data_IF_781266119233
#
_entry.id   IF_781266119233
#
_cell.length_a   1.000
_cell.length_b   1.000
_cell.length_c   1.000
_cell.angle_alpha   90.00
_cell.angle_beta   90.00
_cell.angle_gamma   90.00
#
_symmetry.space_group_name_H-M   'P 1'
#
loop_
_entity.id
_entity.type
_entity.pdbx_description
1 polymer ?
#
# COMPACT_ATOMS: atom_id res chain seq x y z
N UNK A 1 14.63 -30.11 70.67
CA UNK A 1 14.04 -29.45 70.23
C UNK A 1 13.44 -29.28 68.39
N UNK A 2 14.44 -29.08 68.21
CA UNK A 2 14.50 -28.57 66.52
C UNK A 2 13.80 -29.82 65.67
N UNK A 3 13.66 -30.94 66.15
CA UNK A 3 13.09 -32.32 65.68
C UNK A 3 11.20 -31.96 65.73
N UNK A 4 11.16 -31.80 66.49
CA UNK A 4 9.34 -31.28 66.97
C UNK A 4 9.03 -30.13 66.54
N UNK A 5 9.84 -29.10 66.63
CA UNK A 5 9.54 -27.53 65.54
C UNK A 5 9.36 -28.29 64.06
N UNK A 6 10.48 -28.89 63.42
CA UNK A 6 10.22 -29.24 62.23
C UNK A 6 8.74 -30.27 61.73
N UNK A 7 8.58 -31.38 62.58
CA UNK A 7 7.49 -31.65 62.60
C UNK A 7 6.04 -31.29 62.65
N UNK A 8 6.04 -30.27 63.48
CA UNK A 8 4.63 -29.45 63.54
C UNK A 8 4.86 -28.07 62.54
N UNK A 9 5.50 -27.69 62.00
CA UNK A 9 5.96 -27.13 60.59
C UNK A 9 5.09 -27.90 59.43
N UNK A 10 5.49 -29.53 59.42
CA UNK A 10 5.30 -30.09 58.44
C UNK A 10 3.73 -30.52 58.30
N UNK A 11 3.14 -30.79 59.85
CA UNK A 11 1.55 -30.95 60.16
C UNK A 11 1.15 -29.94 59.64
N UNK A 12 1.29 -28.55 59.70
CA UNK A 12 0.73 -27.67 59.74
C UNK A 12 0.69 -26.88 58.24
N UNK A 13 1.35 -27.51 57.38
CA UNK A 13 1.77 -27.30 56.07
C UNK A 13 0.63 -28.65 55.23
N UNK A 14 0.83 -29.87 56.11
CA UNK A 14 -0.45 -30.42 55.50
C UNK A 14 -1.78 -30.46 55.58
N UNK A 15 -1.89 -29.65 57.28
CA UNK A 15 -3.12 -29.24 57.21
C UNK A 15 -3.53 -28.10 56.54
N UNK A 16 -2.84 -27.20 55.84
CA UNK A 16 -3.31 -26.52 54.72
C UNK A 16 -3.36 -26.34 53.63
N UNK A 17 -2.80 -28.16 53.37
CA UNK A 17 -2.88 -28.30 51.73
C UNK A 17 -4.67 -29.12 51.60
N UNK A 18 -5.11 -30.14 52.59
CA UNK A 18 -5.79 -30.55 52.71
C UNK A 18 -6.68 -29.39 52.86
N UNK A 19 -7.09 -28.30 53.31
CA UNK A 19 -8.06 -27.11 53.60
C UNK A 19 -8.45 -26.66 52.19
N UNK A 20 -6.83 -26.40 51.71
CA UNK A 20 -6.81 -26.08 50.21
C UNK A 20 -8.09 -26.56 49.67
N UNK A 21 -7.64 -28.15 49.18
CA UNK A 21 -8.47 -29.19 48.65
C UNK A 21 -9.54 -29.40 48.50
N UNK A 22 -9.79 -29.13 50.08
CA UNK A 22 -11.48 -28.86 50.58
C UNK A 22 -12.07 -28.03 49.86
N UNK A 23 -11.34 -26.93 50.15
CA UNK A 23 -12.07 -25.65 49.41
C UNK A 23 -12.54 -25.93 47.62
N UNK A 24 -11.43 -26.77 47.19
CA UNK A 24 -11.10 -26.62 45.00
C UNK A 24 -12.69 -27.55 44.93
N UNK A 25 -12.62 -28.64 46.15
CA UNK A 25 -13.60 -29.64 45.19
C UNK A 25 -15.04 -29.08 45.71
N UNK A 26 -15.56 -28.14 46.86
CA UNK A 26 -15.99 -27.50 47.28
C UNK A 26 -17.25 -26.87 46.11
N UNK A 27 -15.83 -26.17 45.56
CA UNK A 27 -15.68 -24.56 44.15
C UNK A 27 -16.44 -25.68 43.42
N UNK A 28 -15.85 -26.42 43.09
CA UNK A 28 -16.44 -28.07 42.08
C UNK A 28 -17.17 -28.07 41.65
N UNK A 29 -17.96 -27.95 43.03
CA UNK A 29 -19.59 -28.98 43.22
C UNK A 29 -20.25 -27.62 42.60
N UNK A 30 -20.07 -26.49 43.29
CA UNK A 30 -21.14 -25.56 43.54
C UNK A 30 -20.92 -25.53 41.28
N UNK A 31 -19.77 -25.08 40.71
CA UNK A 31 -19.99 -24.96 39.78
C UNK A 31 -20.73 -26.29 38.94
N UNK A 32 -20.61 -27.49 39.35
CA UNK A 32 -21.45 -28.72 38.99
C UNK A 32 -22.77 -28.08 38.55
N UNK A 33 -23.11 -27.44 39.51
CA UNK A 33 -24.56 -27.41 39.89
C UNK A 33 -24.83 -26.27 39.07
N UNK A 34 -23.73 -24.98 38.82
CA UNK A 34 -24.16 -23.83 37.60
C UNK A 34 -24.36 -24.25 36.24
N UNK A 35 -23.53 -25.48 35.83
CA UNK A 35 -23.63 -25.88 35.09
C UNK A 35 -25.21 -26.16 34.12
N UNK A 36 -26.22 -26.88 34.89
CA UNK A 36 -27.46 -27.22 34.84
C UNK A 36 -28.64 -26.04 34.96
N UNK A 37 -27.75 -24.32 35.32
CA UNK A 37 -28.56 -23.42 35.41
C UNK A 37 -29.11 -22.77 33.84
N UNK A 38 -30.06 -22.42 33.56
CA UNK A 38 -30.54 -21.60 32.66
C UNK A 38 -29.95 -19.85 32.45
N UNK A 39 -30.04 -19.04 33.63
CA UNK A 39 -29.68 -17.80 34.09
C UNK A 39 -28.19 -17.30 33.93
N UNK A 40 -27.90 -16.98 32.43
CA UNK A 40 -26.85 -16.50 32.08
C UNK A 40 -25.85 -15.53 32.49
N UNK A 41 -26.61 -14.73 33.42
CA UNK A 41 -26.13 -13.61 33.94
C UNK A 41 -25.66 -13.57 35.16
N UNK A 42 -26.07 -14.82 36.39
CA UNK A 42 -25.62 -15.10 37.83
C UNK A 42 -25.10 -16.26 37.87
N UNK A 43 -25.22 -16.96 36.62
CA UNK A 43 -24.02 -17.78 35.95
C UNK A 43 -22.96 -17.41 36.02
N UNK A 44 -22.46 -16.08 35.33
CA UNK A 44 -21.27 -15.65 34.56
C UNK A 44 -20.42 -15.39 35.81
N UNK A 45 -20.94 -14.17 36.63
CA UNK A 45 -20.39 -13.62 38.18
C UNK A 45 -19.49 -14.56 38.70
N UNK A 46 -20.41 -15.56 39.10
CA UNK A 46 -20.57 -17.09 40.40
C UNK A 46 -19.58 -17.65 39.48
N UNK A 47 -19.38 -18.18 38.30
CA UNK A 47 -18.38 -19.02 37.57
C UNK A 47 -17.10 -18.05 37.49
N UNK A 48 -16.86 -16.70 37.62
CA UNK A 48 -15.85 -15.78 37.58
C UNK A 48 -14.93 -16.30 38.82
N UNK A 49 -15.99 -15.83 39.95
CA UNK A 49 -15.20 -15.86 41.11
C UNK A 49 -14.62 -17.30 41.78
N UNK A 50 -15.76 -18.39 41.33
CA UNK A 50 -15.25 -19.89 41.75
C UNK A 50 -14.05 -20.70 41.07
N UNK A 51 -14.18 -20.13 39.28
CA UNK A 51 -12.90 -20.11 38.61
C UNK A 51 -11.49 -19.51 39.78
N UNK A 52 -11.68 -17.82 39.60
CA UNK A 52 -10.22 -18.01 39.71
C UNK A 52 -10.01 -18.09 41.65
N UNK A 53 -10.91 -18.24 42.64
CA UNK A 53 -10.72 -18.89 43.24
C UNK A 53 -10.10 -20.43 43.02
N UNK A 54 -10.65 -21.21 42.60
CA UNK A 54 -9.93 -22.70 42.12
C UNK A 54 -8.86 -22.53 41.51
N UNK A 55 -8.31 -21.48 40.52
CA UNK A 55 -6.64 -21.53 40.13
C UNK A 55 -6.35 -20.66 41.16
N UNK A 56 -6.35 -19.98 42.05
CA UNK A 56 -5.19 -19.60 42.90
C UNK A 56 -5.00 -20.75 44.02
N UNK A 57 -6.02 -21.37 44.69
CA UNK A 57 -5.58 -22.53 45.28
C UNK A 57 -5.49 -23.82 44.72
N UNK A 58 -5.31 -24.25 43.36
CA UNK A 58 -4.29 -24.87 42.61
C UNK A 58 -3.03 -24.73 42.24
N UNK A 59 -2.90 -22.84 42.13
CA UNK A 59 -1.44 -22.75 42.30
C UNK A 59 -0.58 -23.08 43.35
N UNK A 60 -1.32 -23.42 44.78
CA UNK A 60 -0.93 -23.45 46.37
C UNK A 60 -0.41 -25.23 46.35
N UNK A 61 -0.72 -25.79 45.63
CA UNK A 61 -1.11 -27.11 45.92
C UNK A 61 -0.33 -28.10 44.84
N UNK A 62 0.24 -27.71 43.58
CA UNK A 62 0.80 -28.35 42.35
C UNK A 62 1.89 -29.25 43.08
N UNK A 63 2.69 -29.09 43.63
CA UNK A 63 3.71 -30.13 44.24
C UNK A 63 3.21 -31.70 44.99
N UNK A 64 1.84 -31.78 44.97
CA UNK A 64 1.33 -32.84 45.75
C UNK A 64 0.89 -33.99 44.98
N UNK A 65 1.42 -34.80 45.26
CA UNK A 65 0.47 -36.68 44.79
C UNK A 65 -0.79 -36.18 45.33
N UNK A 66 -1.45 -36.18 46.03
CA UNK A 66 -2.73 -36.23 46.15
C UNK A 66 -3.63 -35.21 45.27
N UNK A 67 -2.88 -34.06 45.03
CA UNK A 67 -3.19 -33.27 43.18
C UNK A 67 -3.51 -33.71 42.04
N UNK A 68 -3.29 -34.72 41.93
CA UNK A 68 -3.22 -35.46 40.23
C UNK A 68 -5.12 -35.92 40.01
N UNK A 69 -5.01 -36.09 40.61
CA UNK A 69 -6.87 -36.99 40.93
C UNK A 69 -8.01 -35.35 40.68
N UNK A 70 -7.65 -34.41 41.87
CA UNK A 70 -8.32 -33.19 41.63
C UNK A 70 -7.43 -32.43 40.27
N UNK A 71 -6.89 -32.32 39.71
CA UNK A 71 -6.35 -31.63 38.64
C UNK A 71 -7.07 -32.06 37.08
N UNK A 72 -7.24 -33.83 36.99
CA UNK A 72 -7.70 -34.19 36.22
C UNK A 72 -9.36 -33.88 36.49
N UNK A 73 -9.75 -34.00 37.39
CA UNK A 73 -11.26 -33.61 37.48
C UNK A 73 -11.43 -31.97 37.29
N UNK A 74 -10.61 -31.03 37.52
CA UNK A 74 -10.58 -29.89 37.04
C UNK A 74 -10.72 -29.22 36.10
N UNK A 75 -9.71 -30.14 35.30
CA UNK A 75 -9.56 -29.92 33.64
C UNK A 75 -10.75 -30.45 32.60
N UNK A 76 -11.37 -31.78 33.33
CA UNK A 76 -12.38 -32.37 32.37
C UNK A 76 -13.91 -31.00 32.83
N UNK A 77 -13.89 -30.75 34.10
CA UNK A 77 -14.72 -29.69 34.12
C UNK A 77 -14.53 -28.29 33.42
N UNK A 78 -13.39 -28.20 33.51
CA UNK A 78 -12.86 -26.72 32.45
C UNK A 78 -13.45 -26.45 31.41
N UNK A 79 -12.83 -27.70 30.81
CA UNK A 79 -13.97 -28.27 29.14
C UNK A 79 -14.81 -28.10 29.13
N UNK A 80 -15.72 -28.72 29.99
CA UNK A 80 -17.30 -28.22 29.71
C UNK A 80 -17.34 -27.06 29.98
N UNK A 81 -17.00 -26.15 31.06
CA UNK A 81 -17.36 -24.66 31.14
C UNK A 81 -17.06 -24.11 30.19
N UNK A 82 -15.84 -24.13 29.35
CA UNK A 82 -15.31 -23.81 28.04
C UNK A 82 -16.11 -23.61 27.16
N UNK A 83 -17.06 -25.18 27.19
CA UNK A 83 -17.92 -25.24 25.56
C UNK A 83 -19.41 -24.58 25.96
N UNK A 84 -19.55 -24.54 27.34
CA UNK A 84 -21.00 -23.75 27.51
C UNK A 84 -20.83 -22.48 27.19
N UNK A 85 -19.45 -21.90 27.74
CA UNK A 85 -19.38 -20.42 28.39
C UNK A 85 -19.34 -20.06 26.75
N UNK A 86 -18.42 -20.79 25.48
CA UNK A 86 -18.62 -20.27 24.30
C UNK A 86 -19.56 -20.36 23.72
N UNK A 87 -20.93 -21.31 23.86
CA UNK A 87 -21.77 -21.39 23.17
C UNK A 87 -22.82 -20.42 23.65
N UNK A 88 -22.65 -19.93 24.74
CA UNK A 88 -23.51 -18.57 25.54
C UNK A 88 -22.70 -17.38 24.68
N UNK A 89 -21.70 -17.44 24.61
CA UNK A 89 -21.22 -15.82 23.84
C UNK A 89 -21.74 -16.40 22.90
N UNK A 90 -21.75 -17.14 21.82
CA UNK A 90 -22.33 -17.05 20.32
C UNK A 90 -23.58 -16.36 20.42
N UNK A 91 -24.52 -16.93 21.39
CA UNK A 91 -26.09 -16.55 21.50
C UNK A 91 -26.24 -14.94 21.70
N UNK A 92 -25.30 -15.15 22.79
CA UNK A 92 -25.06 -13.33 23.17
C UNK A 92 -24.76 -12.21 22.11
N UNK A 93 -24.12 -12.68 21.40
CA UNK A 93 -23.32 -12.30 19.80
C UNK A 93 -23.89 -11.75 18.73
N UNK A 94 -24.79 -13.24 18.47
CA UNK A 94 -25.74 -12.87 17.69
C UNK A 94 -26.95 -11.95 17.89
N UNK A 95 -27.61 -11.98 19.42
CA UNK A 95 -28.62 -11.38 19.73
C UNK A 95 -28.26 -10.06 19.75
N UNK A 96 -26.74 -9.84 19.77
CA UNK A 96 -26.73 -8.30 19.87
C UNK A 96 -26.44 -7.31 21.36
N UNK A 97 -26.45 -8.59 22.06
CA UNK A 97 -26.23 -7.64 24.03
C UNK A 97 -24.79 -7.49 23.70
N UNK A 98 -24.23 -6.23 23.57
CA UNK A 98 -23.05 -5.76 23.94
C UNK A 98 -22.78 -5.64 25.22
N UNK A 99 -22.99 -5.39 26.22
CA UNK A 99 -23.23 -5.30 27.28
C UNK A 99 -22.44 -6.53 28.57
N UNK A 100 -23.21 -7.50 27.95
CA UNK A 100 -22.91 -9.25 28.28
C UNK A 100 -21.59 -9.44 27.55
N UNK A 101 -21.33 -9.32 26.28
CA UNK A 101 -20.62 -9.98 25.45
C UNK A 101 -18.62 -10.00 26.27
N UNK A 102 -18.58 -8.76 26.97
CA UNK A 102 -17.69 -8.71 27.49
C UNK A 102 -17.45 -9.44 29.14
N UNK A 103 -18.08 -9.70 29.77
CA UNK A 103 -18.15 -10.85 30.92
C UNK A 103 -17.76 -12.00 30.08
N UNK A 104 -18.45 -12.45 29.23
CA UNK A 104 -18.13 -13.85 28.69
C UNK A 104 -16.78 -13.69 27.93
N UNK A 105 -16.02 -13.19 27.41
CA UNK A 105 -14.78 -12.79 26.99
C UNK A 105 -13.86 -12.98 28.31
N UNK A 106 -14.41 -12.61 28.90
CA UNK A 106 -13.70 -12.04 30.79
C UNK A 106 -13.45 -13.49 31.14
N UNK A 107 -14.45 -13.82 31.03
CA UNK A 107 -14.74 -15.88 31.39
C UNK A 107 -13.63 -16.35 31.30
N UNK A 108 -13.75 -16.72 29.81
CA UNK A 108 -12.78 -17.31 28.73
C UNK A 108 -11.43 -17.20 29.05
N UNK A 109 -11.02 -15.96 28.89
CA UNK A 109 -9.37 -15.56 29.52
C UNK A 109 -9.09 -16.06 30.64
N UNK A 110 -9.66 -15.93 32.05
CA UNK A 110 -9.90 -16.47 32.93
C UNK A 110 -9.92 -17.71 32.87
N UNK A 111 -10.20 -18.63 31.94
CA UNK A 111 -10.45 -20.09 31.79
C UNK A 111 -9.09 -20.68 31.62
N UNK A 112 -8.52 -20.18 30.72
CA UNK A 112 -7.63 -20.54 29.39
C UNK A 112 -6.52 -18.92 29.61
N UNK A 113 -6.34 -18.78 28.34
CA UNK A 113 -5.43 -17.25 27.92
C UNK A 113 -6.23 -16.58 26.76
N UNK A 114 -5.38 -15.50 26.91
CA UNK A 114 -5.91 -14.39 25.64
C UNK A 114 -5.84 -14.82 24.45
N UNK A 115 -4.19 -15.90 24.62
CA UNK A 115 -3.78 -17.03 22.93
C UNK A 115 -4.95 -18.03 22.16
N UNK A 116 -6.07 -18.46 23.03
CA UNK A 116 -6.79 -19.21 23.00
C UNK A 116 -8.47 -18.65 22.89
N UNK A 117 -8.50 -17.13 23.69
CA UNK A 117 -9.65 -16.72 23.23
C UNK A 117 -10.07 -15.82 21.97
N UNK A 118 -8.27 -15.56 21.75
CA UNK A 118 -8.14 -15.04 20.19
C UNK A 118 -8.16 -15.59 19.10
N UNK A 119 -8.01 -17.06 18.89
CA UNK A 119 -8.33 -17.99 18.32
C UNK A 119 -10.10 -18.53 18.12
N UNK A 120 -10.43 -18.80 19.20
CA UNK A 120 -11.70 -19.16 19.49
C UNK A 120 -12.79 -18.21 18.62
N UNK A 121 -12.42 -16.71 18.86
CA UNK A 121 -13.33 -15.39 18.17
C UNK A 121 -13.00 -15.33 16.70
N UNK A 122 -11.76 -15.79 16.44
CA UNK A 122 -11.20 -15.63 14.52
C UNK A 122 -11.79 -17.22 14.01
N UNK A 123 -12.18 -18.07 14.83
CA UNK A 123 -12.37 -19.27 14.36
C UNK A 123 -14.26 -19.26 14.01
N UNK A 124 -14.80 -18.81 15.68
CA UNK A 124 -16.52 -19.08 15.19
C UNK A 124 -17.19 -17.63 15.04
N UNK A 125 -16.42 -16.69 15.00
CA UNK A 125 -16.98 -15.18 15.29
C UNK A 125 -16.48 -14.69 13.26
N UNK A 126 -15.18 -14.08 13.58
CA UNK A 126 -14.65 -13.69 12.77
C UNK A 126 -14.75 -14.53 11.18
N UNK A 127 -14.10 -15.56 11.49
CA UNK A 127 -14.10 -16.57 9.96
C UNK A 127 -15.33 -16.15 9.32
N UNK A 128 -16.47 -17.21 9.87
CA UNK A 128 -17.85 -17.20 9.15
C UNK A 128 -18.37 -15.70 8.18
N UNK A 129 -18.38 -14.16 9.32
CA UNK A 129 -18.38 -13.49 8.68
C UNK A 129 -17.53 -12.91 7.46
N UNK A 130 -16.30 -12.88 7.66
CA UNK A 130 -16.02 -12.83 6.60
C UNK A 130 -15.49 -13.53 5.35
N UNK A 131 -16.12 -14.90 5.63
CA UNK A 131 -16.01 -15.37 4.71
C UNK A 131 -17.05 -15.41 3.53
N UNK A 132 -18.85 -14.68 3.87
CA UNK A 132 -19.83 -14.20 3.52
C UNK A 132 -19.03 -13.45 2.72
N UNK A 133 -18.53 -12.35 3.73
CA UNK A 133 -18.31 -10.92 3.36
C UNK A 133 -17.45 -10.51 2.34
N UNK A 134 -16.06 -11.23 2.45
CA UNK A 134 -15.17 -10.77 1.75
C UNK A 134 -14.66 -12.55 0.67
N UNK A 135 -15.45 -12.28 -0.37
CA UNK A 135 -15.30 -13.27 -1.39
C UNK A 135 -15.47 -12.40 -2.87
N UNK A 136 -15.13 -13.18 -4.28
CA UNK A 136 -14.50 -12.42 -5.48
C UNK A 136 -16.37 -11.87 -5.34
N UNK A 137 -17.24 -12.84 -5.70
CA UNK A 137 -18.98 -12.60 -5.86
C UNK A 137 -19.15 -11.27 -5.09
N UNK A 138 -18.98 -11.13 -3.82
CA UNK A 138 -19.23 -9.88 -2.87
C UNK A 138 -18.49 -8.15 -3.75
N UNK A 139 -17.17 -9.09 -4.25
CA UNK A 139 -16.81 -7.47 -5.41
C UNK A 139 -17.61 -7.52 -6.20
N UNK A 140 -17.66 -8.53 -7.00
CA UNK A 140 -19.07 -8.42 -8.47
C UNK A 140 -20.12 -7.56 -8.60
N UNK A 141 -20.30 -8.22 -7.33
CA UNK A 141 -22.26 -7.68 -6.67
C UNK A 141 -22.48 -6.56 -6.35
N UNK A 142 -20.93 -5.26 -5.73
CA UNK A 142 -20.84 -4.35 -5.17
C UNK A 142 -21.03 -3.28 -5.93
N UNK A 143 -21.87 -2.21 -6.40
CA UNK A 143 -22.51 -1.04 -7.27
C UNK A 143 -21.06 -0.02 -7.10
N UNK A 144 -19.95 -0.03 -5.99
CA UNK A 144 -19.00 0.69 -6.05
C UNK A 144 -18.03 -0.31 -6.13
N UNK A 145 -18.01 -1.32 -6.75
CA UNK A 145 -16.80 -2.30 -6.70
C UNK A 145 -15.89 -2.28 -5.30
N UNK A 146 -14.63 -2.37 -5.58
CA UNK A 146 -14.07 -2.73 -4.11
C UNK A 146 -13.71 -1.50 -3.42
N UNK A 147 -14.00 -0.25 -3.52
CA UNK A 147 -14.19 0.97 -2.49
C UNK A 147 -15.46 0.26 -1.76
N UNK A 148 -16.44 0.08 -2.58
CA UNK A 148 -17.86 -0.34 -1.63
C UNK A 148 -17.60 -1.63 -0.78
N UNK A 149 -17.07 -2.49 -0.92
CA UNK A 149 -16.49 -4.23 -0.63
C UNK A 149 -15.65 -3.07 0.85
N UNK A 150 -14.92 -2.48 0.62
CA UNK A 150 -14.24 -1.93 1.79
C UNK A 150 -14.83 -1.22 2.82
N UNK A 151 -15.60 0.03 2.37
CA UNK A 151 -16.41 0.81 2.91
C UNK A 151 -17.45 -0.33 3.96
N UNK A 152 -18.09 -1.63 3.82
CA UNK A 152 -18.83 -2.50 4.21
C UNK A 152 -17.76 -3.29 5.16
N UNK A 153 -16.70 -3.36 4.81
CA UNK A 153 -15.70 -4.37 5.69
C UNK A 153 -15.30 -3.10 6.88
N UNK A 154 -15.25 -2.02 6.70
CA UNK A 154 -15.18 -1.11 7.52
C UNK A 154 -16.08 -0.73 8.67
N UNK A 155 -17.21 -0.77 8.30
CA UNK A 155 -18.59 -0.71 8.80
C UNK A 155 -18.62 -1.92 9.89
N UNK A 156 -18.16 -2.56 9.38
CA UNK A 156 -18.31 -3.99 10.15
C UNK A 156 -17.17 -4.03 11.65
N UNK A 157 -15.60 -3.42 11.42
CA UNK A 157 -14.74 -3.09 12.07
C UNK A 157 -15.13 -2.38 12.96
N UNK A 158 -15.98 -1.67 12.80
CA UNK A 158 -16.26 -0.20 13.58
C UNK A 158 -17.42 -0.93 14.72
N UNK A 159 -18.66 -1.84 13.96
CA UNK A 159 -19.22 -2.17 15.19
C UNK A 159 -18.95 -3.33 16.11
N UNK A 160 -17.90 -4.22 15.61
CA UNK A 160 -16.84 -4.98 16.37
C UNK A 160 -16.24 -4.24 17.35
N UNK A 161 -15.57 -2.85 17.08
CA UNK A 161 -14.74 -2.18 18.25
C UNK A 161 -16.03 -1.33 18.90
N UNK A 162 -17.11 -1.18 18.77
CA UNK A 162 -18.66 -1.13 19.52
C UNK A 162 -18.57 -2.19 20.55
N UNK A 163 -18.63 -3.16 19.70
CA UNK A 163 -18.94 -4.67 20.88
C UNK A 163 -17.61 -4.76 21.55
N UNK A 164 -16.39 -4.66 21.32
CA UNK A 164 -15.24 -5.56 22.19
C UNK A 164 -14.33 -3.83 22.43
N UNK A 165 -14.47 -2.91 22.23
CA UNK A 165 -13.66 -1.60 22.24
C UNK A 165 -13.15 -1.30 23.82
N UNK A 166 -14.46 -1.83 24.94
CA UNK A 166 -14.39 -1.44 26.51
C UNK A 166 -14.25 -2.57 27.12
N UNK A 167 -13.42 -3.78 26.44
CA UNK A 167 -12.42 -4.86 27.48
C UNK A 167 -11.66 -4.62 27.74
N UNK A 168 -11.49 -3.82 28.95
CA UNK A 168 -10.07 -3.46 29.81
C UNK A 168 -9.13 -4.74 30.17
N UNK A 169 -8.84 -5.56 29.48
CA UNK A 169 -7.94 -6.75 29.91
C UNK A 169 -6.35 -6.24 28.70
N UNK A 170 -5.80 -5.89 29.94
CA UNK A 170 -4.27 -6.16 29.78
C UNK A 170 -3.52 -7.05 28.25
N UNK A 171 -2.53 -6.45 27.67
CA UNK A 171 -2.29 -7.28 26.36
C UNK A 171 -3.42 -7.56 25.20
N UNK A 172 -5.18 -7.69 25.23
CA UNK A 172 -6.21 -7.98 25.04
C UNK A 172 -6.69 -6.66 24.15
N UNK A 173 -6.10 -7.20 22.75
CA UNK A 173 -6.25 -6.42 21.50
C UNK A 173 -7.17 -6.69 20.44
N UNK A 174 -8.43 -7.44 20.41
CA UNK A 174 -8.60 -7.95 19.12
C UNK A 174 -9.04 -7.46 18.29
N UNK A 175 -9.16 -6.55 17.92
CA UNK A 175 -9.07 -5.15 17.23
C UNK A 175 -7.65 -5.58 15.69
N UNK A 176 -6.20 -5.30 16.70
CA UNK A 176 -5.31 -5.47 16.07
C UNK A 176 -4.87 -6.92 15.97
N UNK A 177 -5.26 -7.82 17.21
CA UNK A 177 -4.32 -9.27 16.83
C UNK A 177 -5.40 -10.28 15.85
N UNK A 178 -6.86 -9.81 16.10
CA UNK A 178 -7.26 -11.01 15.28
C UNK A 178 -8.26 -9.94 14.05
N UNK A 179 -8.66 -9.12 14.44
CA UNK A 179 -9.42 -8.48 13.11
C UNK A 179 -8.69 -7.74 12.33
N UNK A 180 -8.15 -6.92 12.35
CA UNK A 180 -7.26 -6.52 11.10
C UNK A 180 -6.64 -7.68 10.47
N UNK A 181 -5.75 -8.88 10.95
CA UNK A 181 -5.25 -9.55 10.37
C UNK A 181 -5.87 -10.86 9.59
N UNK A 182 -7.12 -10.58 9.70
CA UNK A 182 -7.98 -11.58 9.38
C UNK A 182 -8.63 -11.15 8.38
N UNK A 183 -8.66 -9.67 8.20
CA UNK A 183 -9.68 -9.23 7.09
C UNK A 183 -8.40 -8.79 5.96
N UNK A 184 -7.36 -8.49 6.50
CA UNK A 184 -6.62 -8.91 5.32
C UNK A 184 -5.68 -9.77 4.40
N UNK A 185 -5.70 -10.82 5.24
CA UNK A 185 -5.40 -12.18 4.98
C UNK A 185 -7.03 -13.06 4.02
N UNK A 186 -7.99 -12.47 4.30
CA UNK A 186 -9.15 -12.73 3.18
C UNK A 186 -9.32 -12.06 1.96
N UNK A 187 -8.88 -10.89 2.11
CA UNK A 187 -8.90 -10.21 0.56
C UNK A 187 -7.49 -10.50 0.03
N UNK A 188 -6.21 -10.82 0.36
CA UNK A 188 -5.11 -11.64 -0.17
C UNK A 188 -5.17 -13.21 -0.29
N UNK A 189 -6.22 -13.87 -0.29
CA UNK A 189 -6.79 -14.93 -0.28
C UNK A 189 -7.65 -14.94 -1.44
N UNK A 190 -8.65 -15.00 -0.78
CA UNK A 190 -9.69 -14.81 -1.47
C UNK A 190 -10.76 -13.74 -2.26
N UNK A 191 -9.50 -12.62 -2.78
CA UNK A 191 -10.14 -11.41 -3.64
C UNK A 191 -8.54 -11.17 -4.54
N UNK A 192 -8.09 -12.36 -4.79
CA UNK A 192 -7.20 -12.30 -6.03
C UNK A 192 -6.77 -11.42 -6.82
N UNK A 193 -8.23 -11.07 -7.58
CA UNK A 193 -8.13 -10.18 -8.54
C UNK A 193 -7.98 -8.70 -8.71
N UNK A 194 -8.02 -8.70 -7.32
CA UNK A 194 -7.64 -6.99 -7.16
C UNK A 194 -6.53 -6.93 -7.28
N UNK A 195 -5.44 -7.74 -7.28
CA UNK A 195 -3.93 -7.25 -7.13
C UNK A 195 -3.37 -7.87 -8.92
N UNK A 196 -4.50 -7.81 -9.89
CA UNK A 196 -4.17 -8.35 -10.74
C UNK A 196 -3.25 -7.28 -11.55
N UNK A 197 -1.95 -7.17 -12.29
CA UNK A 197 -1.56 -5.99 -13.15
C UNK A 197 -1.99 -5.95 -14.41
N UNK A 198 -2.63 -6.73 -15.24
CA UNK A 198 -2.81 -6.92 -16.67
C UNK A 198 -3.28 -5.48 -16.96
N UNK A 199 -4.50 -5.08 -16.36
CA UNK A 199 -4.63 -3.05 -16.86
C UNK A 199 -4.09 -2.45 -15.26
N UNK A 200 -3.30 -1.26 -16.22
CA UNK A 200 -2.60 -0.34 -14.95
C UNK A 200 -3.08 0.65 -14.53
N UNK A 201 -4.40 1.05 -15.68
CA UNK A 201 -5.32 2.16 -14.79
C UNK A 201 -5.86 1.09 -13.71
N UNK A 202 -6.35 0.36 -14.35
CA UNK A 202 -7.19 -0.72 -12.87
C UNK A 202 -6.62 -0.97 -11.88
N UNK A 203 -5.39 -1.36 -11.91
CA UNK A 203 -4.36 -1.51 -10.74
C UNK A 203 -4.02 -0.25 -10.22
N UNK A 204 -3.76 0.47 -10.78
CA UNK A 204 -3.53 2.07 -10.17
C UNK A 204 -4.49 2.40 -9.44
N UNK A 205 -5.97 2.58 -9.47
CA UNK A 205 -7.43 2.56 -8.48
C UNK A 205 -7.11 1.54 -7.63
N UNK A 206 -7.49 0.42 -8.14
CA UNK A 206 -7.73 -0.24 -6.88
C UNK A 206 -6.14 -0.37 -5.68
N UNK A 207 -5.01 -0.43 -5.99
CA UNK A 207 -3.81 0.34 -5.14
C UNK A 207 -3.97 1.20 -4.27
N UNK A 208 -4.65 2.66 -4.97
CA UNK A 208 -5.20 3.68 -4.06
C UNK A 208 -5.85 3.62 -3.16
N UNK A 209 -7.02 2.76 -3.95
CA UNK A 209 -8.12 2.51 -2.42
C UNK A 209 -7.86 0.85 -1.58
N UNK A 210 -6.91 0.55 -2.01
CA UNK A 210 -6.42 -0.70 -0.75
C UNK A 210 -5.84 0.19 0.06
N UNK A 211 -4.52 1.21 -0.32
CA UNK A 211 -3.20 1.86 0.61
C UNK A 211 -4.55 3.05 1.39
N UNK A 212 -5.76 3.50 0.68
CA UNK A 212 -7.10 4.70 1.66
C UNK A 212 -7.65 3.33 2.81
N UNK A 213 -7.80 2.30 2.33
CA UNK A 213 -8.70 1.71 3.02
C UNK A 213 -7.43 0.84 4.55
N UNK A 214 -6.45 0.76 4.19
CA UNK A 214 -5.04 0.43 5.22
C UNK A 214 -5.38 1.75 6.02
N UNK A 215 -5.07 2.77 5.63
CA UNK A 215 -5.38 4.27 6.63
C UNK A 215 -6.08 3.98 7.53
N UNK A 216 -7.52 3.97 6.80
CA UNK A 216 -8.95 3.81 7.62
C UNK A 216 -8.77 2.78 8.46
N UNK A 217 -8.13 1.69 8.43
CA UNK A 217 -8.20 0.58 9.05
C UNK A 217 -6.85 1.11 10.20
N UNK A 218 -5.80 1.55 10.18
CA UNK A 218 -4.85 2.39 11.09
C UNK A 218 -5.47 3.36 11.73
N UNK A 219 -6.58 4.17 11.59
CA UNK A 219 -7.00 5.00 11.92
C UNK A 219 -7.93 4.97 13.36
N UNK A 220 -8.50 3.38 12.72
CA UNK A 220 -9.43 2.62 13.82
C UNK A 220 -8.55 2.03 15.17
N UNK A 221 -7.23 1.90 14.77
CA UNK A 221 -6.41 1.89 16.27
C UNK A 221 -6.27 2.83 17.44
N UNK A 222 -6.29 2.26 18.28
CA UNK A 222 -5.89 3.10 19.55
C UNK A 222 -4.72 4.37 19.92
N UNK A 223 -4.03 3.76 19.34
CA UNK A 223 -2.64 3.96 19.74
C UNK A 223 -1.74 3.99 18.60
N UNK A 224 -0.24 5.02 18.70
CA UNK A 224 0.93 4.03 17.32
C UNK A 224 1.36 2.81 17.67
N UNK A 225 1.67 2.65 18.65
CA UNK A 225 2.62 1.07 19.43
C UNK A 225 1.50 -0.25 18.52
N UNK A 226 0.02 0.20 18.47
CA UNK A 226 -0.83 -0.94 18.30
C UNK A 226 -0.84 -0.83 16.66
N UNK A 227 -1.10 0.32 15.95
CA UNK A 227 -0.49 0.67 14.40
C UNK A 227 0.70 0.37 13.99
N UNK A 228 2.18 0.21 15.06
CA UNK A 228 3.12 -0.68 14.19
C UNK A 228 2.90 -1.79 14.52
N UNK A 229 1.98 -2.47 15.55
CA UNK A 229 2.29 -4.00 15.54
C UNK A 229 0.58 -4.39 14.18
N UNK A 230 0.35 -3.71 14.28
CA UNK A 230 -0.64 -3.63 12.89
C UNK A 230 0.28 -4.42 11.60
N UNK A 231 1.20 -2.78 11.45
CA UNK A 231 2.12 -2.76 10.56
C UNK A 231 3.30 -4.03 10.32
N UNK A 232 3.81 -4.67 11.49
CA UNK A 232 4.50 -5.38 11.48
C UNK A 232 3.95 -7.15 11.53
N UNK A 233 2.87 -7.38 11.48
CA UNK A 233 2.20 -8.63 10.99
C UNK A 233 2.09 -9.37 9.85
N UNK A 234 2.13 -10.46 9.87
CA UNK A 234 2.57 -10.98 8.13
C UNK A 234 1.48 -10.76 7.23
N UNK A 235 0.17 -10.56 7.80
CA UNK A 235 -1.06 -10.52 6.85
C UNK A 235 -0.90 -9.51 6.22
N UNK A 236 -0.51 -8.14 7.00
CA UNK A 236 -0.04 -6.48 6.34
C UNK A 236 0.89 -6.57 5.54
N UNK A 237 2.21 -7.33 5.41
CA UNK A 237 3.33 -7.47 4.58
C UNK A 237 3.06 -8.48 3.42
N UNK A 238 1.82 -9.64 3.73
CA UNK A 238 1.06 -10.38 2.42
C UNK A 238 0.66 -9.28 1.38
N UNK A 239 -0.51 -8.52 2.36
CA UNK A 239 -1.35 -7.97 1.67
C UNK A 239 -0.76 -6.66 0.60
N UNK A 240 0.46 -6.30 1.25
CA UNK A 240 1.43 -5.06 0.71
C UNK A 240 1.93 -5.81 -0.58
N UNK A 241 2.63 -6.88 -0.39
CA UNK A 241 3.27 -7.36 -1.18
C UNK A 241 2.73 -8.08 -2.32
N UNK A 242 1.51 -8.12 -2.23
CA UNK A 242 0.42 -8.87 -3.35
C UNK A 242 0.87 -7.93 -4.33
N UNK A 243 0.50 -6.80 -4.27
CA UNK A 243 0.99 -5.49 -5.18
C UNK A 243 1.75 -5.42 -5.69
N UNK A 244 2.21 -5.88 -7.39
CA UNK A 244 3.07 -6.36 -8.16
C UNK A 244 3.60 -5.22 -8.29
N UNK A 245 3.92 -4.15 -7.96
CA UNK A 245 4.16 -2.56 -8.77
C UNK A 245 5.25 -2.55 -9.49
N UNK A 246 6.15 -3.72 -9.77
CA UNK A 246 7.45 -3.79 -10.40
C UNK A 246 7.01 -3.83 -12.11
N UNK A 247 5.75 -4.93 -11.70
CA UNK A 247 4.61 -5.06 -13.35
C UNK A 247 3.91 -4.07 -13.79
N UNK A 248 3.31 -3.20 -12.79
CA UNK A 248 2.53 -2.21 -12.89
C UNK A 248 3.51 -1.31 -13.80
N UNK A 249 4.70 -0.70 -12.78
CA UNK A 249 5.48 0.11 -13.47
C UNK A 249 6.39 -0.32 -15.34
N UNK A 250 6.61 -1.32 -15.39
CA UNK A 250 6.59 -2.56 -16.73
C UNK A 250 5.98 -1.79 -17.85
N UNK A 251 4.37 -1.66 -17.95
CA UNK A 251 3.27 -1.97 -18.25
C UNK A 251 3.35 -0.05 -18.84
N UNK A 252 3.27 0.45 -17.07
CA UNK A 252 3.21 1.99 -17.89
C UNK A 252 4.96 2.71 -18.34
N UNK A 253 6.04 1.85 -18.28
CA UNK A 253 6.88 2.40 -18.65
C UNK A 253 7.15 2.22 -20.48
N UNK A 254 6.41 0.91 -21.23
CA UNK A 254 6.38 0.64 -22.11
C UNK A 254 5.20 1.20 -23.12
N UNK A 255 4.36 2.14 -22.02
CA UNK A 255 3.46 3.31 -22.33
C UNK A 255 3.74 4.42 -23.20
N UNK A 256 4.53 4.85 -21.99
CA UNK A 256 5.03 6.55 -21.97
C UNK A 256 5.97 6.01 -23.13
N UNK A 257 7.35 5.22 -23.06
CA UNK A 257 8.52 5.32 -23.70
C UNK A 257 8.00 4.74 -25.07
N UNK A 258 6.90 4.01 -25.19
CA UNK A 258 6.41 3.60 -26.93
C UNK A 258 6.14 4.85 -27.28
N UNK A 259 5.00 6.03 -26.95
CA UNK A 259 4.82 6.90 -27.29
C UNK A 259 5.75 7.94 -27.75
N UNK A 260 6.76 8.42 -27.05
CA UNK A 260 7.82 9.04 -26.96
C UNK A 260 8.61 8.37 -28.26
N UNK A 261 8.71 7.42 -28.00
CA UNK A 261 9.53 6.53 -29.48
C UNK A 261 8.65 7.06 -30.75
N UNK A 262 7.81 6.69 -30.47
CA UNK A 262 6.95 6.72 -31.86
C UNK A 262 6.81 7.93 -32.58
N UNK A 263 6.70 8.92 -31.66
CA UNK A 263 6.67 10.63 -31.81
C UNK A 263 7.96 11.25 -32.36
N UNK A 264 9.08 10.79 -31.79
CA UNK A 264 10.97 10.96 -32.48
C UNK A 264 11.04 9.89 -33.56
N UNK A 265 10.38 9.18 -33.60
CA UNK A 265 10.77 8.33 -34.53
C UNK A 265 10.61 8.92 -36.26
N UNK A 266 9.69 9.89 -36.15
CA UNK A 266 8.86 10.79 -37.43
C UNK A 266 10.64 12.11 -37.73
N UNK A 267 11.91 11.05 -38.14
CA UNK A 267 12.55 11.86 -39.00
C UNK A 267 12.52 13.06 -40.15
N UNK A 268 13.06 13.58 -39.50
CA UNK A 268 13.34 14.58 -40.41
C UNK A 268 13.56 14.63 -41.93
N UNK A 269 12.42 14.62 -43.17
CA UNK A 269 11.95 14.69 -44.07
C UNK A 269 10.73 14.34 -44.53
N UNK A 270 9.79 13.76 -43.69
CA UNK A 270 8.62 13.71 -43.80
C UNK A 270 7.14 14.87 -43.30
N UNK A 271 6.00 14.90 -43.27
CA UNK A 271 5.47 15.95 -43.47
C UNK A 271 5.50 16.50 -41.66
N UNK A 272 6.31 17.28 -41.10
CA UNK A 272 6.36 17.77 -39.71
C UNK A 272 5.11 18.29 -40.09
N UNK A 273 4.94 18.66 -38.71
CA UNK A 273 3.43 19.31 -38.55
C UNK A 273 3.80 20.98 -37.67
N UNK A 274 4.14 21.85 -37.68
CA UNK A 274 4.33 23.05 -36.98
C UNK A 274 3.11 23.69 -37.45
N UNK A 275 2.72 24.09 -35.64
CA UNK A 275 1.36 24.77 -35.01
C UNK A 275 1.77 26.04 -34.49
N UNK A 276 1.39 26.91 -35.62
CA UNK A 276 2.32 28.52 -35.78
C UNK A 276 1.29 28.90 -34.67
N UNK A 277 0.32 28.35 -33.81
CA UNK A 277 -0.43 29.48 -32.99
C UNK A 277 -0.17 29.03 -31.70
N UNK A 278 0.99 28.09 -31.37
CA UNK A 278 1.29 27.60 -30.13
C UNK A 278 2.51 27.94 -29.46
N UNK A 279 2.54 28.14 -28.33
CA UNK A 279 4.24 28.45 -27.93
C UNK A 279 5.12 26.84 -28.21
N UNK A 280 4.67 25.58 -27.81
CA UNK A 280 5.60 24.54 -28.46
C UNK A 280 5.05 24.42 -30.39
N UNK A 281 5.45 24.31 -31.31
CA UNK A 281 5.45 24.29 -32.31
C UNK A 281 5.22 22.57 -33.15
N UNK A 282 6.26 21.97 -32.57
CA UNK A 282 6.64 20.71 -33.18
C UNK A 282 5.50 19.73 -32.10
N UNK A 283 5.11 18.63 -32.66
CA UNK A 283 4.16 17.70 -32.29
C UNK A 283 5.57 16.84 -31.44
N UNK A 284 6.31 16.63 -31.70
CA UNK A 284 7.35 15.75 -31.18
C UNK A 284 8.18 16.37 -29.51
N UNK A 285 8.30 17.05 -29.54
CA UNK A 285 8.46 17.97 -28.27
C UNK A 285 7.26 18.05 -27.43
N UNK A 286 6.39 18.44 -28.09
CA UNK A 286 5.02 18.61 -27.08
C UNK A 286 5.06 17.47 -26.56
N UNK A 287 4.81 15.97 -27.40
CA UNK A 287 4.37 14.65 -27.11
C UNK A 287 5.25 14.26 -25.83
N UNK A 288 6.66 14.48 -26.23
CA UNK A 288 8.35 14.49 -25.14
C UNK A 288 7.54 15.11 -23.75
N UNK A 289 7.45 16.58 -23.77
CA UNK A 289 6.91 16.97 -22.49
C UNK A 289 5.76 16.43 -21.75
N UNK A 290 4.67 15.94 -22.62
CA UNK A 290 3.72 15.44 -22.11
C UNK A 290 3.94 13.97 -21.85
N UNK A 291 4.57 13.04 -22.03
CA UNK A 291 5.31 11.86 -21.42
C UNK A 291 5.50 12.48 -19.96
N UNK A 292 6.65 12.93 -19.79
CA UNK A 292 7.09 13.17 -18.57
C UNK A 292 5.73 14.00 -17.94
N UNK A 293 5.38 15.16 -17.79
CA UNK A 293 4.20 15.19 -17.21
C UNK A 293 3.17 14.11 -16.63
N UNK A 294 2.91 13.15 -17.76
CA UNK A 294 2.19 11.86 -17.46
C UNK A 294 2.87 10.72 -16.50
N UNK A 295 3.97 11.17 -16.41
CA UNK A 295 4.99 10.41 -15.21
C UNK A 295 4.32 10.69 -14.04
N UNK A 296 4.08 11.78 -13.37
CA UNK A 296 3.77 12.97 -12.42
C UNK A 296 2.70 12.98 -12.34
N UNK A 297 1.33 12.61 -13.21
CA UNK A 297 0.23 13.06 -12.94
C UNK A 297 -0.10 11.58 -11.72
N UNK A 298 -1.58 12.01 -11.66
CA UNK A 298 -1.99 11.35 -10.00
C UNK A 298 -2.99 9.99 -10.50
N UNK A 299 -2.77 9.88 -11.86
CA UNK A 299 -2.97 8.29 -12.60
C UNK A 299 -2.46 7.44 -12.79
N UNK A 300 -0.89 8.12 -12.92
CA UNK A 300 0.31 7.41 -12.87
C UNK A 300 1.08 7.25 -12.17
N UNK A 301 1.40 8.43 -10.83
CA UNK A 301 2.29 8.09 -9.96
C UNK A 301 1.45 7.26 -8.66
N UNK A 302 2.45 6.81 -8.37
CA UNK A 302 2.17 5.88 -6.94
C UNK A 302 3.31 5.41 -6.32
N UNK A 303 3.87 6.28 -4.90
CA UNK A 303 5.11 6.02 -4.04
C UNK A 303 5.87 5.67 -4.04
N UNK A 304 6.00 3.82 -4.33
CA UNK A 304 6.90 3.12 -4.39
C UNK A 304 7.45 3.02 -5.63
N UNK A 305 7.18 3.41 -6.33
CA UNK A 305 7.94 4.22 -8.23
C UNK A 305 8.64 5.04 -8.43
N UNK A 306 8.49 5.92 -7.50
CA UNK A 306 8.64 7.29 -7.45
C UNK A 306 10.11 7.46 -7.62
N UNK A 307 11.33 6.54 -7.39
CA UNK A 307 12.89 6.57 -8.05
C UNK A 307 12.61 6.11 -9.25
N UNK A 308 11.86 5.03 -10.01
CA UNK A 308 11.91 4.73 -11.45
C UNK A 308 11.13 5.59 -12.47
N UNK A 309 10.21 6.12 -11.75
CA UNK A 309 9.51 7.70 -12.16
C UNK A 309 11.05 8.79 -12.81
N UNK A 310 11.44 9.24 -11.75
CA UNK A 310 12.65 9.96 -12.02
C UNK A 310 13.90 9.31 -12.95
N UNK A 311 13.97 8.14 -12.82
CA UNK A 311 14.62 7.58 -14.06
C UNK A 311 13.96 7.69 -14.79
N UNK A 312 13.15 7.70 -15.24
CA UNK A 312 12.34 7.19 -16.55
C UNK A 312 12.03 8.99 -17.23
N UNK A 313 12.14 9.56 -16.50
CA UNK A 313 12.18 10.99 -16.61
C UNK A 313 13.36 11.67 -17.16
N UNK A 314 14.60 11.67 -16.58
CA UNK A 314 15.83 11.57 -16.89
C UNK A 314 16.14 10.70 -18.42
N UNK A 315 15.62 9.16 -18.51
CA UNK A 315 15.79 8.86 -19.85
C UNK A 315 15.30 9.47 -21.33
N UNK A 316 13.49 9.94 -20.64
CA UNK A 316 12.74 10.83 -22.06
C UNK A 316 13.91 12.20 -22.25
N UNK A 317 14.18 12.68 -21.61
CA UNK A 317 15.37 13.72 -22.08
C UNK A 317 16.62 13.54 -22.60
N UNK A 318 17.05 12.31 -21.97
CA UNK A 318 17.94 12.00 -22.78
C UNK A 318 17.58 11.68 -24.19
N UNK A 319 16.92 10.45 -24.52
CA UNK A 319 16.60 10.16 -25.26
C UNK A 319 15.93 11.20 -26.26
N UNK A 320 15.19 12.24 -26.10
CA UNK A 320 15.22 13.73 -26.79
C UNK A 320 16.72 14.43 -27.25
N UNK A 321 17.32 14.40 -26.18
CA UNK A 321 18.80 15.17 -26.74
C UNK A 321 19.33 14.60 -27.96
N UNK A 322 19.43 12.99 -27.92
CA UNK A 322 19.74 12.19 -29.02
C UNK A 322 18.98 12.05 -30.22
N UNK A 323 17.50 12.53 -29.66
CA UNK A 323 16.73 12.68 -31.31
C UNK A 323 17.84 14.38 -32.26
N UNK A 324 17.60 15.02 -31.34
CA UNK A 324 17.77 16.37 -31.81
C UNK A 324 19.48 15.79 -32.59
N UNK A 325 20.21 15.26 -31.80
CA UNK A 325 21.85 14.95 -32.71
C UNK A 325 21.56 14.56 -33.80
N UNK A 326 20.25 13.62 -33.92
CA UNK A 326 19.92 12.85 -35.28
C UNK A 326 19.41 13.60 -36.03
N UNK A 327 18.50 14.33 -35.93
CA UNK A 327 18.06 15.76 -36.80
C UNK A 327 18.89 16.92 -36.89
N UNK A 328 19.86 17.05 -36.52
CA UNK A 328 21.48 17.67 -37.31
C UNK A 328 22.40 17.26 -38.22
N UNK A 329 22.03 15.83 -38.22
CA UNK A 329 22.45 15.06 -38.98
C UNK A 329 22.33 15.87 -40.91
N UNK A 330 23.29 15.57 -41.60
CA UNK A 330 22.57 16.19 -43.27
C UNK A 330 22.23 14.96 -44.07
N UNK A 331 21.32 13.97 -43.67
CA UNK A 331 20.89 12.77 -44.41
C UNK A 331 19.46 13.30 -44.27
N UNK A 332 19.13 14.82 -44.57
CA UNK A 332 17.63 14.66 -44.87
C UNK A 332 17.56 14.54 -46.52
N UNK A 333 16.33 13.77 -46.95
CA UNK A 333 15.88 13.88 -48.50
C UNK A 333 16.31 15.07 -49.35
N UNK A 334 16.59 14.98 -50.33
CA UNK A 334 17.43 16.02 -51.25
C UNK A 334 16.06 16.78 -52.24
N UNK A 335 14.52 16.33 -52.17
CA UNK A 335 13.83 16.75 -53.09
C UNK A 335 13.44 18.43 -52.33
N UNK A 336 13.63 19.69 -52.48
CA UNK A 336 12.97 20.57 -52.29
C UNK A 336 12.97 21.27 -50.41
N UNK A 337 13.89 20.60 -49.80
CA UNK A 337 14.34 19.75 -48.69
C UNK A 337 14.46 21.42 -47.89
N UNK A 338 15.61 22.55 -48.21
CA UNK A 338 16.57 23.19 -47.67
C UNK A 338 15.88 24.94 -46.88
N UNK A 339 14.49 24.94 -47.11
CA UNK A 339 14.23 25.85 -46.46
C UNK A 339 12.96 25.13 -45.20
N UNK A 340 12.70 24.08 -45.61
CA UNK A 340 11.98 22.89 -44.63
C UNK A 340 12.86 22.71 -43.49
N UNK A 341 14.30 21.99 -43.89
CA UNK A 341 14.86 21.87 -43.02
C UNK A 341 15.51 22.80 -41.69
N UNK A 342 15.57 23.85 -42.67
CA UNK A 342 15.77 25.25 -41.89
C UNK A 342 14.86 25.92 -40.90
N UNK A 343 13.30 25.80 -41.18
CA UNK A 343 12.20 26.03 -40.72
C UNK A 343 12.06 25.03 -39.53
N UNK A 344 12.34 23.86 -39.78
CA UNK A 344 11.97 22.67 -38.56
C UNK A 344 13.47 22.96 -37.53
N UNK A 345 14.46 23.32 -38.06
CA UNK A 345 15.44 23.65 -36.52
C UNK A 345 15.08 24.91 -36.16
N UNK A 346 14.94 26.21 -36.64
CA UNK A 346 13.91 27.48 -35.81
C UNK A 346 13.57 26.92 -34.92
N UNK A 347 12.10 26.36 -35.44
CA UNK A 347 10.76 25.89 -34.73
C UNK A 347 11.20 24.97 -33.30
N UNK A 348 12.41 24.11 -33.81
CA UNK A 348 13.51 23.23 -32.60
C UNK A 348 13.82 23.86 -31.93
N UNK A 349 14.50 25.03 -32.18
CA UNK A 349 15.37 25.66 -31.40
C UNK A 349 14.24 26.70 -30.20
N UNK A 350 13.28 26.67 -31.13
CA UNK A 350 12.27 28.01 -30.05
C UNK A 350 11.47 26.48 -28.82
N UNK A 351 11.49 25.29 -29.37
CA UNK A 351 10.59 24.26 -28.66
C UNK A 351 11.51 23.70 -27.30
N UNK A 352 12.80 23.31 -27.43
CA UNK A 352 14.08 22.90 -26.87
C UNK A 352 13.47 24.15 -25.74
N UNK A 353 14.05 25.77 -25.90
CA UNK A 353 13.59 26.49 -24.82
C UNK A 353 12.29 26.26 -24.42
N UNK A 354 11.47 26.53 -24.64
CA UNK A 354 10.02 25.82 -24.26
C UNK A 354 10.06 24.96 -23.20
N UNK A 355 10.79 23.54 -23.63
CA UNK A 355 10.76 22.19 -22.80
C UNK A 355 11.91 22.72 -21.36
N UNK A 356 12.64 23.23 -21.33
CA UNK A 356 13.86 23.64 -20.85
C UNK A 356 12.71 24.70 -19.17
N UNK A 357 12.21 25.70 -20.31
CA UNK A 357 11.30 26.37 -18.98
C UNK A 357 10.26 26.05 -18.55
N UNK A 358 9.67 24.36 -19.00
CA UNK A 358 9.25 23.28 -18.22
C UNK A 358 9.85 22.26 -17.56
N UNK A 359 10.63 21.95 -17.46
CA UNK A 359 11.56 21.15 -16.72
C UNK A 359 12.61 21.84 -15.44
N UNK A 360 12.61 23.35 -15.41
CA UNK A 360 13.04 23.76 -14.21
C UNK A 360 11.63 23.95 -13.45
N UNK A 361 10.94 23.88 -13.42
CA UNK A 361 10.03 23.50 -12.36
C UNK A 361 9.52 22.22 -11.93
N UNK A 362 10.37 20.84 -12.61
CA UNK A 362 9.80 19.59 -12.54
C UNK A 362 10.53 19.28 -11.23
N UNK A 363 11.20 19.74 -10.70
CA UNK A 363 11.78 19.26 -9.16
C UNK A 363 10.65 19.98 -7.94
N UNK A 364 10.04 20.58 -7.95
CA UNK A 364 8.94 21.55 -7.39
C UNK A 364 7.27 20.49 -7.50
N UNK A 365 7.12 20.18 -8.50
CA UNK A 365 5.76 19.04 -9.17
C UNK A 365 6.35 18.20 -8.23
N UNK A 366 7.97 17.43 -8.49
CA UNK A 366 8.14 16.43 -7.69
C UNK A 366 7.98 16.46 -5.89
N UNK A 367 8.35 17.56 -5.40
CA UNK A 367 8.40 17.93 -4.16
C UNK A 367 6.91 17.82 -3.69
N UNK A 368 6.18 18.22 -4.78
CA UNK A 368 4.57 18.27 -4.09
C UNK A 368 3.76 17.22 -3.83
N UNK A 369 4.28 16.13 -4.45
CA UNK A 369 4.04 14.64 -5.04
C UNK A 369 4.82 13.94 -3.09
N UNK A 370 5.88 14.11 -3.15
CA UNK A 370 6.68 13.32 -1.97
C UNK A 370 7.22 14.26 -0.65
N UNK A 371 7.42 14.07 0.05
CA UNK A 371 8.27 14.40 1.23
C UNK A 371 9.35 13.99 0.68
N UNK A 372 10.11 15.51 0.43
CA UNK A 372 11.77 14.99 0.40
C UNK A 372 12.48 15.63 1.55
N UNK A 373 13.78 14.78 2.24
CA UNK A 373 14.80 15.92 2.91
C UNK A 373 15.43 16.85 1.72
N UNK A 374 15.76 17.40 2.45
CA UNK A 374 17.30 18.59 1.62
C UNK A 374 18.01 17.83 0.81
N UNK A 375 18.43 17.12 1.45
CA UNK A 375 19.89 16.46 0.55
C UNK A 375 19.20 15.81 -0.61
N UNK A 376 18.03 15.20 -0.64
CA UNK A 376 16.66 14.17 -1.66
C UNK A 376 16.68 15.36 -2.94
N UNK A 377 16.14 16.23 -2.15
CA UNK A 377 15.45 17.31 -3.48
C UNK A 377 16.83 17.88 -3.74
N UNK A 378 18.32 18.53 -3.51
CA UNK A 378 19.42 18.99 -3.96
C UNK A 378 19.49 17.40 -5.19
N UNK A 379 19.49 16.21 -4.96
CA UNK A 379 20.08 15.57 -5.53
C UNK A 379 19.14 15.47 -6.50
N UNK A 380 17.91 15.44 -6.62
CA UNK A 380 17.00 15.75 -7.60
C UNK A 380 17.34 16.75 -8.42
N UNK A 381 17.46 17.79 -7.92
CA UNK A 381 18.02 19.03 -8.80
C UNK A 381 19.08 19.16 -9.67
N UNK A 382 19.99 18.66 -9.14
CA UNK A 382 21.63 18.52 -9.66
C UNK A 382 21.34 17.33 -11.34
N UNK A 383 20.40 16.33 -10.49
CA UNK A 383 20.69 15.51 -11.81
C UNK A 383 19.74 15.79 -13.20
N UNK A 384 18.75 16.68 -12.78
CA UNK A 384 18.01 17.69 -13.65
C UNK A 384 19.12 18.84 -14.39
N UNK A 385 19.82 19.03 -13.63
CA UNK A 385 20.35 20.67 -14.15
C UNK A 385 21.68 19.56 -15.64
N UNK A 386 22.25 18.63 -15.33
CA UNK A 386 23.20 17.91 -15.79
C UNK A 386 22.37 17.93 -17.49
N UNK A 387 21.31 17.17 -17.17
CA UNK A 387 20.36 16.96 -18.49
C UNK A 387 19.78 18.68 -18.98
N UNK A 388 19.84 19.37 -18.21
CA UNK A 388 19.34 20.74 -18.69
C UNK A 388 20.46 21.58 -19.81
N UNK A 389 21.98 21.36 -18.70
CA UNK A 389 22.96 21.77 -19.97
C UNK A 389 22.81 20.84 -21.00
N UNK A 390 23.00 19.71 -20.76
CA UNK A 390 23.31 19.23 -22.14
C UNK A 390 22.10 19.79 -22.57
N UNK A 391 21.03 20.04 -23.10
CA UNK A 391 19.98 20.48 -23.80
C UNK A 391 20.41 21.68 -24.45
N UNK A 392 20.69 22.53 -23.58
CA UNK A 392 21.57 23.97 -23.45
C UNK A 392 22.67 24.03 -24.94
N UNK A 393 23.31 22.77 -25.02
CA UNK A 393 24.79 22.44 -25.81
C UNK A 393 24.00 22.33 -27.37
N UNK A 394 22.84 21.74 -27.01
CA UNK A 394 22.03 21.24 -27.90
C UNK A 394 21.39 22.70 -29.35
N UNK A 395 20.91 23.42 -28.07
CA UNK A 395 20.35 24.98 -28.63
C UNK A 395 21.58 25.49 -29.28
N UNK A 396 22.78 25.64 -28.67
CA UNK A 396 23.83 25.63 -29.27
C UNK A 396 24.33 25.82 -30.46
N UNK A 397 24.45 24.33 -30.98
CA UNK A 397 24.70 23.69 -32.11
C UNK A 397 23.52 23.60 -33.29
N UNK A 398 22.39 24.05 -32.86
CA UNK A 398 21.34 24.35 -33.81
C UNK A 398 21.15 25.21 -34.11
N UNK A 399 21.40 26.12 -33.62
CA UNK A 399 21.86 28.00 -34.15
C UNK A 399 23.50 27.89 -34.75
N UNK A 400 23.72 27.25 -34.70
CA UNK A 400 25.25 27.45 -35.87
C UNK A 400 24.93 26.80 -37.33
N UNK A 401 24.09 25.66 -37.50
CA UNK A 401 23.44 24.89 -37.86
C UNK A 401 22.50 25.66 -38.80
N UNK A 402 21.60 26.61 -37.59
CA UNK A 402 20.60 27.23 -39.09
C UNK A 402 21.87 28.69 -39.41
N UNK A 403 23.08 29.15 -38.91
CA UNK A 403 23.58 30.09 -39.44
C UNK A 403 24.23 29.57 -40.93
N UNK A 404 25.06 28.11 -40.56
CA UNK A 404 25.40 27.69 -41.82
C UNK A 404 24.48 27.23 -43.13
N UNK A 405 23.11 26.84 -42.20
CA UNK A 405 22.61 26.81 -43.69
C UNK A 405 21.96 28.23 -44.19
N UNK A 406 21.49 29.12 -43.73
CA UNK A 406 20.86 29.70 -44.03
C UNK A 406 22.08 30.75 -45.19
N UNK A 407 23.31 31.18 -44.50
CA UNK A 407 24.24 31.57 -45.27
C UNK A 407 24.90 30.95 -46.84
N UNK A 408 24.62 29.17 -46.54
CA UNK A 408 24.82 28.50 -48.04
C UNK A 408 23.69 28.89 -48.25
N UNK A 409 22.77 28.69 -48.39
CA UNK A 409 21.60 29.09 -49.39
C UNK A 409 21.85 30.49 -49.78
N UNK A 410 22.28 31.38 -48.87
CA UNK A 410 22.26 33.08 -49.12
C UNK A 410 23.46 33.25 -50.60
N UNK A 411 24.06 32.46 -50.05
CA UNK A 411 25.75 32.42 -51.25
C UNK A 411 24.78 31.80 -52.75
N UNK A 412 24.33 30.86 -52.45
CA UNK A 412 24.15 29.97 -53.77
C UNK A 412 23.04 31.36 -54.39
N UNK A 413 22.07 32.03 -53.71
CA UNK A 413 21.21 32.77 -54.42
C UNK A 413 22.39 34.12 -54.83
N UNK A 414 23.14 34.67 -53.98
CA UNK A 414 24.15 35.95 -54.56
C UNK A 414 25.45 35.17 -55.59
N UNK A 415 25.56 34.36 -55.46
CA UNK A 415 26.09 33.76 -57.26
C UNK A 415 25.64 33.39 -58.19
N UNK A 416 24.25 33.05 -58.57
CA UNK A 416 23.02 33.14 -59.36
C UNK A 416 23.35 34.40 -59.79
N UNK A 417 22.62 35.65 -58.61
CA UNK A 417 23.08 36.67 -59.23
C UNK A 417 23.89 37.06 -59.66
N UNK A 418 25.36 37.11 -59.36
CA UNK A 418 26.62 37.68 -59.92
C UNK A 418 26.86 37.18 -61.40
N UNK A 419 27.03 35.84 -61.63
CA UNK A 419 26.44 35.33 -62.78
C UNK A 419 25.52 35.66 -63.62
N UNK A 420 24.30 36.62 -63.48
CA UNK A 420 23.88 37.55 -64.21
C UNK A 420 24.32 38.44 -65.30
N UNK A 421 25.37 39.10 -64.99
CA UNK A 421 25.76 40.10 -66.28
C UNK A 421 26.94 39.08 -67.01
N UNK A 422 27.33 38.15 -66.61
CA UNK A 422 28.67 37.22 -67.52
C UNK A 422 27.54 36.36 -68.54
N UNK A 423 26.45 36.27 -68.07
CA UNK A 423 25.17 35.80 -69.39
C UNK A 423 24.66 36.98 -70.03
N UNK A 424 24.83 37.84 -69.71
CA UNK A 424 24.76 39.13 -70.65
C UNK A 424 25.57 39.47 -71.34
N UNK A 425 26.93 39.23 -71.23
CA UNK A 425 28.24 39.29 -71.48
C UNK A 425 28.20 38.88 -73.14
N UNK A 426 27.99 37.50 -72.69
CA UNK A 426 28.06 36.69 -74.18
C UNK A 426 27.02 36.33 -74.89
N UNK A 427 25.85 37.23 -74.87
CA UNK A 427 24.50 37.76 -75.90
C UNK A 427 24.98 38.96 -76.53
N UNK A 428 26.06 40.01 -76.23
CA UNK A 428 25.89 40.96 -76.62
C UNK A 428 27.84 40.69 -77.96
N UNK A 429 28.45 39.76 -77.62
CA UNK A 429 29.27 39.30 -78.48
C UNK A 429 28.74 38.69 -79.38
#
# INVERSE_FOLDING_TARGET
>A
MNVYIKKKKQLKLQKQVLTNIRHIEHSMKVLNQLHNCDDETIILERILSEITFIQFHINACKDKPEFEKISSNWESLKQCLLTKIQNLLLRVYNNRESSKVSCFIIALVNLTDVTHVEKLINKEILAPLFDELINEESLASDPRSLEGLFARVLSHVDSFKQIFGAIEIDSFNLLVNCMIPQVLKRFTLYVKSIFAPGNADMFHRRYKESTQFLDQLEDRCNDWQSVKKVRDCEEYKQFINSWNVTVYFQLRFQNIAGKVETSLAILPGSDFKVDKNKPCKLAAVKQTWECIEMCWSDQVFLPPIVRRLWKLTLQIISRFCTFCDETMKDDWPKTDVNIQKTLFLVCLNNDIQWLRSKLSSLVDVVSQKIILSEQKRKCLQDSLEESLVVLSGKVTLIEEKIIDHVAKESLAHIRSVNDIPRHFRMIFF
#
